data_IF_169841705718
#
_entry.id   IF_169841705718
#
_cell.length_a   1.000
_cell.length_b   1.000
_cell.length_c   1.000
_cell.angle_alpha   90.00
_cell.angle_beta   90.00
_cell.angle_gamma   90.00
#
_symmetry.space_group_name_H-M   'P 1'
#
loop_
_entity.id
_entity.type
_entity.pdbx_description
1 polymer ?
#
# COMPACT_ATOMS: atom_id res chain seq x y z
N UNK A 1 -9.05 12.33 -6.33
CA UNK A 1 -7.93 12.79 -7.11
C UNK A 1 -7.69 14.11 -7.51
N UNK A 2 -6.41 14.78 -7.73
CA UNK A 2 -6.63 16.23 -8.64
C UNK A 2 -7.89 16.25 -9.78
N UNK A 3 -8.38 17.71 -9.89
CA UNK A 3 -9.34 17.28 -10.76
C UNK A 3 -8.80 17.18 -12.46
N UNK A 4 -7.45 18.04 -12.18
CA UNK A 4 -7.12 18.08 -13.95
C UNK A 4 -6.69 16.57 -14.09
N UNK A 5 -6.73 15.20 -13.42
CA UNK A 5 -6.59 14.27 -13.96
C UNK A 5 -7.55 12.99 -13.97
N UNK A 6 -8.66 13.61 -13.78
CA UNK A 6 -9.95 13.34 -13.79
C UNK A 6 -10.67 12.35 -14.95
N UNK A 7 -10.51 12.65 -16.20
CA UNK A 7 -10.29 11.88 -17.40
C UNK A 7 -9.04 10.76 -17.36
N UNK A 8 -8.17 10.93 -16.45
CA UNK A 8 -7.31 9.36 -16.06
C UNK A 8 -7.52 8.28 -16.02
N UNK A 9 -9.07 8.94 -15.19
CA UNK A 9 -9.60 7.76 -14.14
C UNK A 9 -10.91 6.47 -15.29
N UNK A 10 -11.02 7.01 -16.32
CA UNK A 10 -12.17 6.50 -17.18
C UNK A 10 -11.55 5.18 -17.23
N UNK A 11 -12.36 4.38 -17.19
CA UNK A 11 -12.12 2.64 -17.48
C UNK A 11 -12.12 2.22 -16.48
N UNK A 12 -11.74 2.73 -15.31
CA UNK A 12 -11.25 2.08 -14.09
C UNK A 12 -12.13 1.10 -13.14
N UNK A 13 -13.55 1.43 -13.60
CA UNK A 13 -14.79 0.74 -13.41
C UNK A 13 -15.04 -0.23 -13.68
N UNK A 14 -14.23 -0.79 -14.78
CA UNK A 14 -14.09 -1.97 -15.04
C UNK A 14 -13.48 -3.22 -14.55
N UNK A 15 -12.93 -2.27 -13.40
CA UNK A 15 -11.70 -3.51 -12.85
C UNK A 15 -12.50 -3.74 -10.91
N UNK A 16 -12.89 -4.89 -10.60
CA UNK A 16 -13.06 -4.68 -9.53
C UNK A 16 -12.12 -4.56 -8.40
N UNK A 17 -10.48 -4.82 -8.75
CA UNK A 17 -9.82 -4.13 -8.01
C UNK A 17 -8.99 -3.46 -8.29
N UNK A 18 -7.79 -1.95 -7.64
CA UNK A 18 -6.84 -1.74 -7.91
C UNK A 18 -5.97 -1.84 -6.90
N UNK A 19 -4.27 -1.29 -7.67
CA UNK A 19 -3.32 -1.25 -6.43
C UNK A 19 -2.81 0.41 -6.83
N UNK A 20 -3.27 0.95 -5.54
CA UNK A 20 -3.52 2.10 -4.94
C UNK A 20 -1.57 2.12 -3.95
N UNK A 21 -0.83 3.14 -5.09
CA UNK A 21 0.25 3.81 -4.42
C UNK A 21 0.57 4.92 -3.89
N UNK A 22 0.74 5.50 -2.03
CA UNK A 22 0.12 6.60 -1.29
C UNK A 22 1.61 6.45 -0.65
N UNK A 23 1.78 7.61 0.06
CA UNK A 23 3.04 8.41 0.31
C UNK A 23 2.17 8.60 2.39
N UNK A 24 3.35 7.89 2.74
CA UNK A 24 3.29 7.97 4.38
C UNK A 24 3.79 9.18 5.12
N UNK A 25 2.95 10.65 4.76
CA UNK A 25 3.40 12.01 4.39
C UNK A 25 3.62 12.04 6.33
N UNK A 26 3.16 11.55 7.40
CA UNK A 26 3.36 11.23 9.20
C UNK A 26 4.29 10.55 9.16
N UNK A 27 4.94 9.90 8.39
CA UNK A 27 6.18 9.04 8.90
C UNK A 27 7.55 10.21 9.06
N UNK A 28 7.53 10.84 10.00
CA UNK A 28 8.64 11.69 10.22
C UNK A 28 9.89 11.23 9.52
N UNK A 29 10.27 12.65 8.77
CA UNK A 29 12.36 11.89 8.78
C UNK A 29 13.05 12.24 9.45
N UNK A 30 12.89 10.45 10.14
CA UNK A 30 13.46 10.12 11.19
C UNK A 30 15.47 10.03 10.52
N UNK A 31 16.51 10.64 11.72
CA UNK A 31 17.30 10.51 10.90
C UNK A 31 18.16 9.67 10.41
N UNK A 32 18.77 8.38 11.46
CA UNK A 32 19.20 7.59 11.07
C UNK A 32 17.75 6.49 10.58
N UNK A 33 17.88 5.84 9.57
CA UNK A 33 16.77 4.55 9.73
C UNK A 33 17.68 3.61 10.07
N UNK A 34 16.72 2.64 11.29
CA UNK A 34 16.98 1.56 11.59
C UNK A 34 17.11 0.11 10.38
N UNK A 35 18.90 -0.64 10.19
CA UNK A 35 18.70 -1.31 9.33
C UNK A 35 17.84 -2.71 10.10
N UNK A 36 17.45 -2.95 11.09
CA UNK A 36 16.59 -3.88 11.42
C UNK A 36 15.61 -3.40 12.59
N UNK A 37 14.52 -4.12 12.00
CA UNK A 37 13.19 -3.71 13.05
C UNK A 37 12.21 -5.45 13.60
N UNK A 38 11.47 -4.79 14.54
CA UNK A 38 10.76 -6.36 14.76
C UNK A 38 9.15 -5.63 13.68
N UNK A 39 8.67 -6.66 13.05
CA UNK A 39 7.43 -6.56 12.52
C UNK A 39 5.92 -6.29 13.39
N UNK A 40 6.07 -4.52 12.93
CA UNK A 40 4.38 -4.00 13.03
C UNK A 40 4.94 -3.42 14.69
N UNK A 41 6.34 -3.53 15.23
CA UNK A 41 6.64 -2.90 16.29
C UNK A 41 6.87 -4.09 17.66
N UNK A 42 6.11 -5.15 17.49
CA UNK A 42 6.37 -6.61 18.51
C UNK A 42 7.16 -6.82 17.90
N UNK A 43 7.71 -6.75 19.85
CA UNK A 43 9.02 -7.23 20.26
C UNK A 43 8.93 -8.86 20.69
N UNK A 44 7.79 -9.80 20.78
CA UNK A 44 7.57 -10.83 20.56
C UNK A 44 8.02 -11.53 19.08
N UNK A 45 7.95 -11.05 18.62
CA UNK A 45 7.99 -11.31 17.06
C UNK A 45 9.92 -11.16 16.76
N UNK A 46 10.54 -11.79 15.71
CA UNK A 46 12.12 -11.59 15.26
C UNK A 46 12.99 -10.74 14.84
N UNK A 47 13.46 -9.90 15.56
CA UNK A 47 14.29 -8.90 14.47
C UNK A 47 14.60 -9.49 13.85
N UNK A 48 14.63 -8.84 12.24
CA UNK A 48 14.49 -9.10 10.69
C UNK A 48 15.23 -7.53 10.30
N UNK A 49 15.40 -7.78 8.91
CA UNK A 49 16.08 -6.64 8.07
C UNK A 49 14.71 -5.75 7.93
N UNK A 50 15.14 -4.64 7.54
CA UNK A 50 14.02 -3.29 7.76
C UNK A 50 12.86 -3.66 6.65
N UNK A 51 13.48 -4.31 5.22
CA UNK A 51 12.61 -4.76 4.15
C UNK A 51 12.46 -5.73 4.57
N UNK A 52 12.08 -6.90 5.15
CA UNK A 52 11.83 -8.26 5.49
C UNK A 52 10.19 -7.74 6.02
N UNK A 53 9.82 -6.58 7.43
CA UNK A 53 8.39 -6.58 6.81
C UNK A 53 7.81 -5.12 6.11
N UNK A 54 6.35 -4.93 6.04
CA UNK A 54 6.04 -3.82 5.87
C UNK A 54 5.95 -2.43 6.54
N UNK A 55 6.98 -1.82 7.17
CA UNK A 55 7.23 -1.26 8.39
C UNK A 55 6.91 -0.19 7.46
N UNK A 56 6.48 1.13 7.77
CA UNK A 56 5.73 2.30 8.02
C UNK A 56 7.18 3.24 7.77
N UNK A 57 8.25 2.86 8.65
CA UNK A 57 9.34 3.44 9.02
C UNK A 57 10.58 2.83 7.77
N UNK A 58 10.87 4.08 6.65
CA UNK A 58 11.80 3.40 5.57
C UNK A 58 12.48 4.28 4.59
N UNK A 59 13.48 4.39 3.96
CA UNK A 59 13.86 5.28 3.21
C UNK A 59 13.11 6.14 2.54
N UNK A 60 12.17 5.16 1.49
CA UNK A 60 10.80 5.92 1.13
C UNK A 60 9.69 5.34 1.44
N UNK A 61 8.88 6.41 2.51
CA UNK A 61 7.58 5.73 3.11
C UNK A 61 6.40 5.48 2.45
N UNK A 62 6.77 5.31 1.07
CA UNK A 62 5.67 4.33 0.14
C UNK A 62 4.87 3.19 0.41
N UNK A 63 3.72 3.32 0.42
CA UNK A 63 2.24 2.33 0.63
C UNK A 63 1.89 1.91 -0.24
N UNK A 64 1.57 0.57 -0.36
CA UNK A 64 1.11 0.08 -1.87
C UNK A 64 0.18 -1.19 -1.32
N UNK A 65 -0.73 -1.45 -2.17
CA UNK A 65 -2.18 -2.19 -1.33
C UNK A 65 -3.33 -1.81 -2.37
N UNK A 66 -3.15 -3.69 -2.74
CA UNK A 66 -4.57 -4.13 -3.69
C UNK A 66 -6.05 -3.71 -2.68
N UNK A 67 -6.98 -2.78 -3.41
CA UNK A 67 -8.08 -2.45 -2.62
C UNK A 67 -8.99 -2.60 -3.73
N UNK A 68 -10.29 -3.18 -2.94
CA UNK A 68 -11.92 -2.76 -4.12
C UNK A 68 -12.52 -1.72 -4.58
N UNK A 69 -12.33 -1.70 -5.68
CA UNK A 69 -13.14 -0.69 -6.36
C UNK A 69 -14.49 -0.97 -5.87
N UNK A 70 -15.58 0.44 -5.22
CA UNK A 70 -16.53 0.23 -4.82
C UNK A 70 -17.78 1.05 -5.88
N UNK A 71 -17.08 2.32 -6.14
CA UNK A 71 -17.60 3.49 -6.96
C UNK A 71 -16.64 4.43 -7.87
N UNK A 72 -16.43 4.81 -8.73
CA UNK A 72 -16.10 5.86 -9.26
C UNK A 72 -17.07 6.86 -10.11
N UNK A 73 -16.83 8.06 -9.55
CA UNK A 73 -17.80 9.47 -9.75
C UNK A 73 -16.36 10.62 -9.81
N UNK A 74 -16.72 11.22 -11.44
CA UNK A 74 -15.66 12.80 -11.39
C UNK A 74 -13.91 11.93 -10.80
N UNK A 75 -13.85 13.11 -10.41
CA UNK A 75 -12.37 12.29 -9.96
C UNK A 75 -12.39 12.07 -8.34
N UNK A 76 -13.35 11.33 -7.57
CA UNK A 76 -13.28 10.28 -6.48
C UNK A 76 -13.67 9.05 -6.63
N UNK A 77 -13.22 8.29 -6.27
CA UNK A 77 -13.00 6.94 -5.86
C UNK A 77 -13.13 6.38 -4.70
N UNK A 78 -14.40 5.54 -4.36
CA UNK A 78 -14.78 4.81 -3.28
C UNK A 78 -14.54 3.62 -3.31
N UNK A 79 -13.69 3.48 -2.22
CA UNK A 79 -12.88 1.98 -2.30
C UNK A 79 -12.91 1.69 -1.15
N UNK A 80 -12.52 0.15 -1.14
CA UNK A 80 -12.73 -0.85 0.30
C UNK A 80 -11.45 -1.31 1.02
N UNK A 81 -10.86 -1.24 2.07
CA UNK A 81 -9.31 -1.68 2.72
C UNK A 81 -8.87 -1.00 2.51
N UNK A 82 -8.31 0.23 2.48
CA UNK A 82 -7.04 1.20 1.98
C UNK A 82 -6.87 1.71 3.59
N UNK A 83 -5.47 1.22 3.89
CA UNK A 83 -5.38 1.33 5.64
C UNK A 83 -4.04 2.28 5.54
N UNK A 84 -4.45 3.74 4.99
CA UNK A 84 -4.00 5.35 5.03
C UNK A 84 -5.06 5.68 6.17
N UNK A 85 -4.70 6.76 6.57
CA UNK A 85 -5.06 7.82 6.93
C UNK A 85 -5.36 8.65 6.24
N UNK A 86 -6.56 9.94 7.07
CA UNK A 86 -7.22 10.64 6.18
C UNK A 86 -5.80 11.96 5.59
N UNK A 87 -5.86 12.62 4.40
CA UNK A 87 -5.25 13.23 3.88
C UNK A 87 -3.96 12.77 3.51
N UNK A 88 -3.75 11.66 3.69
CA UNK A 88 -2.49 10.50 2.90
C UNK A 88 -2.89 10.72 1.56
N UNK A 89 -1.69 11.17 0.70
CA UNK A 89 -1.59 11.94 -0.60
C UNK A 89 -1.21 10.20 -1.59
N UNK A 90 -2.34 10.23 -2.91
CA UNK A 90 -2.09 9.08 -3.32
C UNK A 90 -1.26 9.44 -4.35
N UNK A 91 -0.26 8.83 -4.98
CA UNK A 91 1.05 8.63 -5.87
C UNK A 91 0.48 7.71 -7.04
N UNK A 92 -0.53 6.98 -6.77
CA UNK A 92 -0.59 6.34 -8.72
C UNK A 92 -1.87 5.18 -8.00
N UNK A 93 -2.46 4.82 -8.93
CA UNK A 93 -3.23 4.01 -9.15
C UNK A 93 -3.03 3.32 -10.50
N UNK A 94 -3.54 1.80 -10.33
CA UNK A 94 -3.09 0.78 -11.74
C UNK A 94 -4.08 -0.28 -11.38
N UNK A 95 -5.59 -0.48 -12.09
CA UNK A 95 -6.13 -1.92 -12.36
C UNK A 95 -5.18 -2.87 -11.83
N UNK A 96 -5.43 -3.82 -10.93
CA UNK A 96 -5.24 -5.02 -10.62
C UNK A 96 -5.55 -5.76 -11.79
N UNK A 97 -4.32 -6.76 -12.20
CA UNK A 97 -4.44 -7.53 -13.48
C UNK A 97 -3.94 -9.34 -12.68
N UNK A 98 -4.82 -10.14 -12.12
CA UNK A 98 -3.94 -11.43 -11.57
C UNK A 98 -3.06 -12.01 -12.10
N UNK A 99 -2.96 -12.19 -14.01
CA UNK A 99 -2.10 -12.87 -14.66
C UNK A 99 -0.70 -11.99 -14.72
N UNK A 100 -0.60 -10.77 -13.92
CA UNK A 100 0.50 -10.03 -13.35
C UNK A 100 1.08 -9.89 -12.22
N UNK A 101 0.05 -9.91 -11.27
CA UNK A 101 0.28 -9.42 -10.29
C UNK A 101 0.28 -10.23 -8.86
N UNK A 102 -0.09 -11.73 -9.33
CA UNK A 102 -0.54 -12.64 -8.64
C UNK A 102 0.71 -13.55 -9.06
N UNK A 103 1.99 -14.20 -7.94
CA UNK A 103 2.47 -15.22 -8.02
C UNK A 103 2.00 -16.41 -7.56
N UNK A 104 2.01 -17.32 -8.76
CA UNK A 104 2.11 -18.91 -7.94
C UNK A 104 3.23 -19.23 -6.79
N UNK A 105 3.02 -20.19 -6.13
CA UNK A 105 4.12 -20.86 -5.23
C UNK A 105 5.01 -19.86 -4.38
N UNK A 106 3.93 -18.85 -3.68
CA UNK A 106 4.75 -18.59 -2.51
C UNK A 106 5.20 -18.74 -1.76
N UNK A 107 6.46 -18.37 -1.20
CA UNK A 107 6.80 -18.24 0.58
C UNK A 107 6.89 -17.22 1.01
N UNK A 108 5.88 -17.47 2.26
CA UNK A 108 5.86 -16.55 3.35
C UNK A 108 6.34 -16.84 4.58
N UNK A 109 7.46 -15.54 5.05
CA UNK A 109 7.32 -16.07 6.24
C UNK A 109 6.93 -15.98 7.71
N UNK A 110 7.17 -17.41 8.73
CA UNK A 110 5.85 -17.91 9.29
C UNK A 110 5.55 -16.65 10.60
N UNK A 111 6.44 -15.42 10.55
CA UNK A 111 5.68 -14.65 11.70
C UNK A 111 4.58 -13.76 10.78
N UNK A 112 4.74 -13.82 9.46
CA UNK A 112 3.33 -12.79 9.23
C UNK A 112 1.75 -13.68 9.30
N UNK A 113 1.75 -15.05 9.28
CA UNK A 113 0.51 -15.65 9.51
C UNK A 113 -0.21 -15.53 10.63
N UNK A 114 0.76 -14.93 11.90
CA UNK A 114 -0.16 -14.84 13.18
C UNK A 114 -0.56 -13.13 13.29
N UNK A 115 -2.09 -12.82 12.77
CA UNK A 115 -2.80 -11.97 13.26
C UNK A 115 -2.86 -12.04 14.62
#
# INVERSE_FOLDING_TARGET
MDSSLTESLDGLEKFSHIIVVYWMHRVAPTGELPTKVHPGGRQALPLVGLFAPRSPQRPNPVGVVTIRLLKHRDNILRVRGLGAIDGTPVIDIKPYLPRYDSAANTKIAPWIIKR
#
